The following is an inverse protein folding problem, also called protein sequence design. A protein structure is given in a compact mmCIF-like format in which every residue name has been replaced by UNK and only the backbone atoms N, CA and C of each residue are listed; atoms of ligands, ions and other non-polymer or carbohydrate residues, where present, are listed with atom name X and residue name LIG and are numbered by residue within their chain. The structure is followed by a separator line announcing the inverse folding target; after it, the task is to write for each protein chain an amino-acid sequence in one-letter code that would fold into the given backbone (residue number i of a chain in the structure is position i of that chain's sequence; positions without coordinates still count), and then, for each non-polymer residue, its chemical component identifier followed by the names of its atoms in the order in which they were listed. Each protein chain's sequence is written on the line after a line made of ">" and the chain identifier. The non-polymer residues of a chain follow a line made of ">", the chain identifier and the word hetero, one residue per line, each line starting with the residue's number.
data_IF_376723477503
#
_entry.id   IF_376723477503
#
_cell.length_a   1.000
_cell.length_b   1.000
_cell.length_c   1.000
_cell.angle_alpha   90.00
_cell.angle_beta   90.00
_cell.angle_gamma   90.00
#
_symmetry.space_group_name_H-M   'P 1'
#
loop_
_entity.id
_entity.type
_entity.pdbx_description
1 polymer ?
#
# COMPACT_ATOMS: atom_id res chain seq x y z
N UNK A 1 12.14 -13.05 7.05
CA UNK A 1 12.24 -12.36 6.17
C UNK A 1 10.47 -11.49 5.93
N UNK A 2 10.10 -10.60 5.77
CA UNK A 2 8.91 -9.65 5.31
C UNK A 2 8.21 -10.55 4.24
N UNK A 3 8.82 -10.64 3.06
CA UNK A 3 8.31 -11.16 1.56
C UNK A 3 9.53 -11.81 0.98
N UNK A 4 9.72 -11.72 -0.31
CA UNK A 4 10.24 -12.42 -1.20
C UNK A 4 10.10 -12.17 -2.21
N UNK A 5 11.58 -11.61 -3.59
CA UNK A 5 11.33 -11.48 -4.60
C UNK A 5 10.32 -11.81 -5.80
N UNK A 6 9.58 -10.35 -6.21
CA UNK A 6 8.41 -11.21 -7.07
C UNK A 6 6.74 -10.37 -6.22
N UNK A 7 6.78 -9.89 -4.58
CA UNK A 7 6.17 -10.10 -3.88
C UNK A 7 4.94 -8.91 -3.79
N UNK A 8 4.01 -8.04 -3.65
CA UNK A 8 4.03 -6.30 -3.71
C UNK A 8 4.37 -6.02 -1.93
N UNK A 9 4.74 -4.78 -2.52
CA UNK A 9 4.84 -3.58 -1.62
C UNK A 9 4.56 -2.56 -2.04
N UNK A 10 3.23 -2.14 -0.88
CA UNK A 10 2.42 -0.69 -1.29
C UNK A 10 3.40 0.28 -0.53
N UNK A 11 3.20 1.63 -1.31
CA UNK A 11 3.58 2.80 -1.14
C UNK A 11 2.40 3.89 -0.34
N UNK A 12 2.05 3.79 0.66
CA UNK A 12 1.19 4.59 0.86
C UNK A 12 1.69 5.81 1.77
N UNK A 13 2.25 6.87 1.48
CA UNK A 13 2.47 8.00 1.82
C UNK A 13 2.15 9.15 1.49
N UNK A 14 2.51 10.44 1.94
CA UNK A 14 2.38 11.99 1.84
C UNK A 14 3.50 11.95 0.42
N UNK A 15 3.61 12.72 -0.46
CA UNK A 15 4.02 13.39 -1.18
C UNK A 15 5.79 14.09 -0.64
N UNK A 16 7.15 13.30 -0.59
CA UNK A 16 7.91 13.45 0.11
C UNK A 16 9.44 12.87 -0.49
N UNK A 17 10.15 13.15 0.22
CA UNK A 17 11.53 12.00 -0.03
C UNK A 17 10.71 10.63 0.12
N UNK A 18 11.13 10.22 1.21
CA UNK A 18 10.69 9.27 1.91
C UNK A 18 9.45 8.19 1.12
N UNK A 19 8.45 8.92 0.53
CA UNK A 19 7.73 8.02 -0.81
C UNK A 19 8.41 7.63 -1.98
N UNK A 20 9.96 8.61 -2.06
CA UNK A 20 10.44 8.23 -2.88
C UNK A 20 11.81 7.17 -2.91
N UNK A 21 11.86 7.66 -1.62
CA UNK A 21 12.68 6.17 -1.13
C UNK A 21 12.27 4.72 -0.46
N UNK A 22 10.90 5.02 -0.61
CA UNK A 22 9.96 3.79 -0.05
C UNK A 22 9.80 3.22 -1.33
N UNK A 23 9.48 4.12 -2.53
CA UNK A 23 9.24 3.36 -3.80
C UNK A 23 10.74 3.20 -4.69
N UNK A 24 11.77 3.60 -4.85
CA UNK A 24 13.01 2.74 -4.92
C UNK A 24 13.84 1.85 -4.18
N UNK A 25 13.44 2.13 -2.83
CA UNK A 25 13.57 0.89 -2.17
C UNK A 25 13.22 -0.74 -2.24
N UNK A 26 11.57 -0.71 -2.63
CA UNK A 26 11.00 -1.27 -2.78
C UNK A 26 11.30 -2.37 -4.21
N UNK A 27 11.41 -1.79 -4.76
CA UNK A 27 12.31 -2.08 -6.41
C UNK A 27 13.38 -2.50 -6.33
N UNK A 28 14.71 -2.07 -5.82
CA UNK A 28 15.53 -2.82 -4.95
C UNK A 28 15.83 -3.91 -4.30
N UNK A 29 14.89 -4.09 -3.47
CA UNK A 29 14.86 -5.35 -2.51
C UNK A 29 14.08 -6.22 -3.44
N UNK A 30 13.78 -6.07 -4.98
CA UNK A 30 13.29 -6.90 -5.72
C UNK A 30 11.88 -7.23 -5.80
N UNK A 31 10.95 -6.42 -4.84
CA UNK A 31 9.70 -6.25 -4.63
C UNK A 31 9.03 -5.84 -6.22
N UNK A 32 7.85 -6.32 -6.43
CA UNK A 32 7.00 -4.94 -7.42
C UNK A 32 6.39 -3.92 -6.49
N UNK A 33 6.74 -3.03 -6.29
CA UNK A 33 6.24 -1.69 -5.97
C UNK A 33 5.26 -1.06 -6.36
N UNK A 34 4.14 -1.16 -5.55
CA UNK A 34 2.29 -0.42 -5.52
C UNK A 34 2.41 0.91 -5.45
N UNK A 35 2.49 1.86 -6.09
CA UNK A 35 2.78 3.53 -5.45
C UNK A 35 1.19 3.89 -5.82
N UNK A 36 0.54 4.47 -4.20
CA UNK A 36 -0.46 4.90 -3.74
C UNK A 36 -0.50 6.56 -3.22
N UNK A 37 -1.55 6.91 -3.73
CA UNK A 37 -1.91 8.47 -3.15
C UNK A 37 -2.19 8.66 -1.94
N UNK A 38 -1.61 9.44 -0.74
CA UNK A 38 -2.62 9.50 0.33
C UNK A 38 -3.91 10.41 0.04
N UNK A 39 -5.09 9.26 0.50
CA UNK A 39 -6.58 9.73 0.00
C UNK A 39 -6.81 11.45 0.79
N UNK A 40 -7.57 12.04 0.44
CA UNK A 40 -7.51 13.16 0.85
C UNK A 40 -9.38 13.54 1.33
N UNK A 41 -10.25 12.74 0.20
CA UNK A 41 -11.88 12.53 0.45
C UNK A 41 -11.87 10.82 0.19
N UNK A 42 -13.53 10.78 0.92
CA UNK A 42 -13.85 9.72 0.69
C UNK A 42 -13.55 8.73 -0.25
N UNK A 43 -13.80 9.54 -1.62
CA UNK A 43 -13.89 8.45 -2.81
C UNK A 43 -12.52 8.07 -3.23
N UNK A 44 -11.20 8.08 -2.39
CA UNK A 44 -10.02 8.20 -2.42
C UNK A 44 -9.72 6.85 -1.74
N UNK A 45 -10.51 6.66 -0.19
CA UNK A 45 -9.96 5.70 0.46
C UNK A 45 -10.86 4.55 -0.29
N UNK A 46 -11.92 4.56 -1.14
CA UNK A 46 -12.62 3.49 -2.14
C UNK A 46 -11.19 2.73 -3.02
N UNK A 47 -10.79 3.66 -3.50
CA UNK A 47 -9.18 3.14 -4.54
C UNK A 47 -8.48 3.06 -3.77
N UNK A 48 -8.17 3.45 -2.67
CA UNK A 48 -6.84 2.51 -1.87
C UNK A 48 -7.48 1.08 -1.46
N UNK A 49 -8.62 1.07 -0.66
CA UNK A 49 -8.97 0.04 -0.24
C UNK A 49 -9.14 -1.05 -1.47
N UNK A 50 -9.34 -0.58 -2.67
CA UNK A 50 -9.58 -1.68 -4.08
C UNK A 50 -8.44 -1.97 -3.95
N UNK A 51 -7.25 -1.17 -4.58
CA UNK A 51 -5.64 -1.45 -4.51
C UNK A 51 -4.96 -2.24 -3.60
N UNK A 52 -5.49 -2.21 -2.02
CA UNK A 52 -4.58 -2.93 -1.36
C UNK A 52 -5.96 -4.40 -1.49
N UNK A 53 -6.51 -4.67 -1.69
CA UNK A 53 -6.91 -5.64 -2.27
C UNK A 53 -6.79 -6.37 -3.68
N UNK A 54 -6.32 -6.05 -4.62
CA UNK A 54 -6.31 -6.50 -5.51
C UNK A 54 -4.80 -6.62 -5.66
N UNK A 55 -4.04 -6.03 -4.94
CA UNK A 55 -2.51 -6.16 -5.05
C UNK A 55 -1.87 -7.29 -3.73
N UNK A 56 -2.51 -7.38 -3.02
CA UNK A 56 -2.43 -8.39 -1.93
C UNK A 56 -0.72 -8.36 -1.31
N UNK A 57 -0.85 -7.16 -0.86
CA UNK A 57 0.96 -6.76 -0.68
C UNK A 57 1.60 -7.18 0.71
N UNK A 58 2.19 -7.74 0.56
CA UNK A 58 3.08 -8.50 1.56
C UNK A 58 3.25 -7.40 3.04
N UNK A 59 3.32 -6.22 2.61
CA UNK A 59 4.11 -4.97 3.32
C UNK A 59 3.84 -3.61 2.41
N UNK A 60 2.89 -2.69 4.09
CA UNK A 60 3.26 -1.47 3.49
C UNK A 60 3.99 -0.52 3.84
N UNK A 61 4.29 0.38 3.03
CA UNK A 61 5.92 1.11 3.27
C UNK A 61 4.91 2.79 3.79
N UNK A 62 5.55 3.30 4.64
CA UNK A 62 4.89 4.50 5.09
C UNK A 62 5.73 5.31 6.17
N UNK A 63 5.03 6.73 6.62
CA UNK A 63 5.85 7.59 7.53
C UNK A 63 5.34 7.49 8.99
N UNK A 64 6.01 7.94 9.80
CA UNK A 64 5.74 7.82 11.60
C UNK A 64 4.50 8.76 11.57
N UNK A 65 4.60 9.71 10.72
CA UNK A 65 3.43 10.75 10.97
C UNK A 65 2.09 10.49 10.31
N UNK A 66 2.09 9.11 9.49
CA UNK A 66 0.62 8.93 8.96
C UNK A 66 0.09 7.37 8.66
N UNK A 67 1.09 6.86 9.92
CA UNK A 67 0.95 5.01 10.21
C UNK A 67 -0.18 4.73 10.85
N UNK A 68 -1.01 5.80 11.27
CA UNK A 68 -2.30 5.36 12.31
C UNK A 68 -3.17 5.62 11.21
N UNK A 69 -3.28 7.06 10.17
CA UNK A 69 -3.86 6.80 9.19
C UNK A 69 -4.00 5.09 8.28
N UNK A 70 -2.51 4.84 7.80
CA UNK A 70 -2.48 3.84 7.06
C UNK A 70 -2.74 2.57 7.49
N UNK A 71 -3.12 2.47 8.97
CA UNK A 71 -2.77 0.48 9.77
C UNK A 71 -4.48 0.47 9.39
N UNK A 72 -5.74 1.39 9.17
CA UNK A 72 -7.14 1.49 8.70
C UNK A 72 -7.23 0.40 7.25
N UNK A 73 -6.00 0.52 6.50
CA UNK A 73 -6.54 -0.08 5.24
C UNK A 73 -5.66 -1.29 5.19
N UNK A 74 -4.69 -1.71 5.93
CA UNK A 74 -3.84 -2.91 6.67
C UNK A 74 -4.69 -3.92 7.13
N UNK A 75 -6.04 -3.62 7.76
CA UNK A 75 -7.47 -4.69 7.88
C UNK A 75 -8.11 -4.94 7.18
N UNK A 76 -7.44 -5.86 5.94
CA UNK A 76 -8.03 -6.53 4.98
C UNK A 76 -9.35 -7.43 5.83
N UNK A 77 -10.58 -7.16 5.69
CA UNK A 77 -11.46 -7.95 5.74
C UNK A 77 -11.89 -9.08 5.09
N UNK A 78 -11.34 -10.61 5.69
CA UNK A 78 -11.10 -11.59 5.39
C UNK A 78 -12.67 -11.84 4.34
N UNK A 79 -13.84 -11.80 4.42
CA UNK A 79 -14.96 -11.51 3.95
C UNK A 79 -15.64 -10.91 2.47
N UNK A 80 -14.44 -9.99 2.63
CA UNK A 80 -15.23 -9.12 1.37
C UNK A 80 -14.50 -9.14 0.19
N UNK A 81 -15.37 -10.24 -0.52
CA UNK A 81 -14.85 -10.81 -1.94
C UNK A 81 -14.92 -9.74 -2.83
N UNK A 82 -13.55 -9.48 -3.65
CA UNK A 82 -13.73 -8.80 -5.16
C UNK A 82 -15.04 -8.66 -5.71
N UNK A 83 -15.35 -7.87 -6.37
CA UNK A 83 -16.34 -7.81 -7.42
C UNK A 83 -16.28 -8.57 -8.73
N UNK A 84 -17.33 -9.62 -8.64
CA UNK A 84 -16.89 -10.09 -10.34
C UNK A 84 -17.29 -9.35 -11.50
N UNK A 85 -15.99 -9.03 -12.47
CA UNK A 85 -16.52 -8.83 -13.42
C UNK A 85 -17.54 -9.81 -14.83
#
# INVERSE_FOLDING_TARGET
>A
KLGSPGDRAVILAPQSLEYIVGFLGAIQAGFVAVPLSMPQTRPHDERVTGAMKDSEPVVVLTTSAVVDDVRRYGQADPKQRPPKF
#
